data_IF_655964319488
#
_entry.id   IF_655964319488
#
_cell.length_a   1.000
_cell.length_b   1.000
_cell.length_c   1.000
_cell.angle_alpha   90.00
_cell.angle_beta   90.00
_cell.angle_gamma   90.00
#
_symmetry.space_group_name_H-M   'P 1'
#
loop_
_entity.id
_entity.type
_entity.pdbx_description
1 polymer ?
#
# COMPACT_ATOMS: atom_id res chain seq x y z
N UNK A 1 0.89 -8.96 17.95
CA UNK A 1 1.50 -8.67 18.69
C UNK A 1 2.40 -6.84 18.26
N UNK A 2 1.97 -6.08 18.80
CA UNK A 2 2.46 -4.55 18.36
C UNK A 2 3.50 -3.92 18.57
N UNK A 3 4.53 -3.73 17.79
CA UNK A 3 5.92 -3.49 18.18
C UNK A 3 5.18 -1.81 17.83
N UNK A 4 6.36 -0.93 18.81
CA UNK A 4 6.16 0.54 18.99
C UNK A 4 5.51 1.67 18.05
N UNK A 5 6.01 1.02 16.54
CA UNK A 5 5.76 1.89 15.80
C UNK A 5 5.25 1.43 14.29
N UNK A 6 3.75 0.77 14.55
CA UNK A 6 3.01 0.49 14.25
C UNK A 6 2.13 1.93 13.97
N UNK A 7 1.66 2.37 12.73
CA UNK A 7 0.64 3.95 13.37
C UNK A 7 -0.50 3.42 12.13
N UNK A 8 -1.46 3.68 12.08
CA UNK A 8 -2.91 3.19 11.41
C UNK A 8 -3.87 4.14 11.48
N UNK A 9 -4.39 4.51 10.49
CA UNK A 9 -5.99 5.13 10.19
C UNK A 9 -7.21 4.73 9.44
N UNK A 10 -8.62 4.86 9.34
CA UNK A 10 -9.18 4.56 8.97
C UNK A 10 -9.86 5.78 8.08
N UNK A 11 -10.63 4.98 7.21
CA UNK A 11 -11.19 6.50 6.26
C UNK A 11 -12.73 5.09 6.13
N UNK A 12 -13.43 5.87 6.67
CA UNK A 12 -15.24 5.05 6.47
C UNK A 12 -15.72 5.56 5.02
N UNK A 13 -15.86 4.44 4.31
CA UNK A 13 -16.99 5.01 3.44
C UNK A 13 -18.50 4.54 3.75
N UNK A 14 -19.30 5.86 3.88
CA UNK A 14 -20.27 5.48 3.94
C UNK A 14 -21.64 5.44 2.45
N UNK A 15 -21.56 4.37 2.26
CA UNK A 15 -22.67 4.47 1.07
C UNK A 15 -24.40 4.35 1.21
N UNK A 16 -24.47 4.93 2.39
CA UNK A 16 -25.93 4.75 2.81
C UNK A 16 -26.78 3.75 3.05
N UNK A 17 -27.66 3.70 1.81
CA UNK A 17 -28.52 1.72 2.04
C UNK A 17 -27.50 1.61 1.37
N UNK A 18 -26.64 0.76 0.54
CA UNK A 18 -25.78 -0.14 0.62
C UNK A 18 -24.70 -0.11 1.07
N UNK A 19 -24.72 0.24 2.81
CA UNK A 19 -23.81 -0.14 3.67
C UNK A 19 -22.78 0.70 3.49
N UNK A 20 -21.92 0.22 4.52
CA UNK A 20 -20.94 1.22 4.85
C UNK A 20 -19.36 0.03 4.39
N UNK A 21 -18.09 0.85 4.19
CA UNK A 21 -16.99 0.16 4.25
C UNK A 21 -15.69 0.93 4.62
N UNK A 22 -14.72 0.26 5.14
CA UNK A 22 -13.70 1.05 5.76
C UNK A 22 -12.14 0.59 5.02
N UNK A 23 -11.60 1.70 4.73
CA UNK A 23 -10.39 1.89 4.06
C UNK A 23 -9.13 2.05 5.19
N UNK A 24 -8.43 0.82 6.14
CA UNK A 24 -7.54 1.07 6.78
C UNK A 24 -6.51 0.92 6.17
N UNK A 25 -5.49 2.42 6.88
CA UNK A 25 -4.04 2.16 6.94
C UNK A 25 -3.46 2.02 7.15
N UNK A 26 -2.23 1.02 7.40
CA UNK A 26 -1.69 0.66 8.17
C UNK A 26 0.40 1.12 7.63
N UNK A 27 1.10 1.69 8.32
CA UNK A 27 2.69 1.89 7.73
C UNK A 27 3.28 1.24 9.10
N UNK A 28 4.72 1.19 9.13
CA UNK A 28 5.99 1.13 10.06
C UNK A 28 6.04 -0.47 10.47
N UNK A 29 5.28 -1.04 9.83
CA UNK A 29 5.44 -2.81 10.07
C UNK A 29 6.33 -3.68 8.87
N UNK A 30 5.87 -3.00 7.67
CA UNK A 30 6.68 -3.81 6.23
C UNK A 30 7.20 -3.03 5.55
N UNK A 31 8.28 -3.44 4.89
CA UNK A 31 9.07 -2.69 3.93
C UNK A 31 9.64 -1.56 4.54
N UNK A 32 10.36 -1.66 5.86
CA UNK A 32 10.78 -0.32 6.42
C UNK A 32 12.34 -0.20 5.55
N UNK A 33 12.45 -0.75 4.50
CA UNK A 33 14.03 0.00 3.88
C UNK A 33 13.26 0.66 2.52
N UNK A 34 11.80 0.84 2.33
CA UNK A 34 11.63 1.69 1.64
C UNK A 34 11.95 3.28 2.05
N UNK A 35 11.50 4.27 1.11
CA UNK A 35 11.78 5.56 1.45
C UNK A 35 10.32 5.94 2.29
N UNK A 36 9.23 5.00 1.68
CA UNK A 36 8.07 5.25 2.77
C UNK A 36 7.36 3.66 2.19
N UNK A 37 6.42 3.37 3.07
CA UNK A 37 6.17 2.32 3.03
C UNK A 37 4.27 2.77 3.66
N UNK A 38 3.32 2.18 2.74
CA UNK A 38 1.67 1.73 3.55
C UNK A 38 1.35 0.52 3.47
N UNK A 39 0.48 -0.03 4.06
CA UNK A 39 -0.60 -0.79 3.45
C UNK A 39 -1.84 -0.24 3.81
N UNK A 40 -2.78 -0.55 2.57
CA UNK A 40 -3.98 -0.15 2.69
C UNK A 40 -5.20 -1.90 2.56
N UNK A 41 -6.13 -1.23 3.36
CA UNK A 41 -7.13 -2.82 4.02
C UNK A 41 -8.27 -2.52 3.42
N UNK A 42 -9.42 -2.93 2.69
CA UNK A 42 -10.29 -3.15 2.39
C UNK A 42 -11.44 -3.88 3.18
N UNK A 43 -12.44 -3.54 4.11
CA UNK A 43 -12.81 -4.06 4.92
C UNK A 43 -12.13 -5.40 6.07
N UNK A 44 -11.19 -4.81 6.01
CA UNK A 44 -9.47 -5.83 6.63
C UNK A 44 -9.89 -6.97 5.69
N UNK A 45 -10.18 -7.20 4.82
CA UNK A 45 -10.12 -8.37 3.91
C UNK A 45 -9.08 -8.46 2.53
N UNK A 46 -9.48 -7.51 1.84
CA UNK A 46 -8.85 -7.18 0.54
C UNK A 46 -7.36 -6.36 0.84
N UNK A 47 -6.05 -6.59 1.19
CA UNK A 47 -5.06 -5.68 1.35
C UNK A 47 -4.20 -5.52 -0.03
N UNK A 48 -3.76 -4.19 0.55
CA UNK A 48 -2.32 -3.64 -0.69
C UNK A 48 -1.53 -3.02 -0.02
N UNK A 49 -0.05 -3.52 -0.31
CA UNK A 49 0.91 -3.32 -0.41
C UNK A 49 1.86 -1.84 -0.86
N UNK A 50 1.90 -0.43 -0.57
CA UNK A 50 2.47 0.08 -1.58
C UNK A 50 4.10 0.33 -0.67
N UNK A 51 5.29 0.47 -1.54
CA UNK A 51 6.64 0.76 -1.03
C UNK A 51 6.94 1.89 -2.17
N UNK A 52 7.22 2.85 -1.68
CA UNK A 52 7.83 3.86 -2.50
C UNK A 52 9.36 4.42 -2.23
N UNK A 53 10.48 4.22 -3.71
CA UNK A 53 11.80 4.24 -3.33
C UNK A 53 11.96 5.55 -3.89
N UNK A 54 13.04 6.12 -3.66
CA UNK A 54 13.60 7.61 -4.71
C UNK A 54 14.99 7.48 -4.33
N UNK A 55 16.15 7.90 -5.56
CA UNK A 55 17.20 7.82 -5.72
C UNK A 55 17.68 9.02 -5.04
N UNK A 56 19.10 8.27 -4.52
CA UNK A 56 19.79 9.77 -3.83
C UNK A 56 20.04 10.75 -4.06
N UNK A 57 20.42 10.87 -5.68
CA UNK A 57 20.98 11.54 -6.47
C UNK A 57 19.84 11.82 -7.69
N UNK A 58 19.44 13.36 -7.93
CA UNK A 58 18.59 13.55 -9.21
C UNK A 58 19.04 13.20 -10.73
N UNK A 59 18.19 13.17 -11.29
CA UNK A 59 18.54 12.81 -12.78
C UNK A 59 18.45 13.46 -13.45
N UNK A 60 19.38 14.62 -13.37
CA UNK A 60 18.78 15.91 -14.26
C UNK A 60 19.00 15.99 -15.74
N UNK A 61 19.37 14.90 -16.34
CA UNK A 61 19.80 14.66 -17.66
C UNK A 61 18.67 14.28 -18.72
N UNK A 62 17.58 13.93 -17.94
CA UNK A 62 15.68 14.09 -18.51
C UNK A 62 15.34 15.74 -17.97
N UNK A 63 14.17 15.84 -19.52
CA UNK A 63 13.22 16.79 -19.57
C UNK A 63 12.02 17.07 -18.93
N UNK A 64 11.92 15.50 -18.28
CA UNK A 64 10.96 14.37 -17.97
C UNK A 64 11.08 14.13 -16.31
N UNK A 65 10.08 14.25 -15.32
CA UNK A 65 10.14 13.76 -13.89
C UNK A 65 10.10 11.68 -14.23
N UNK A 66 10.95 11.45 -13.83
CA UNK A 66 11.19 9.69 -14.22
C UNK A 66 10.74 9.00 -12.93
N UNK A 67 8.99 8.93 -12.84
CA UNK A 67 8.22 8.27 -12.02
C UNK A 67 8.08 6.49 -13.06
N UNK A 68 8.45 5.61 -12.28
CA UNK A 68 7.72 4.26 -12.20
C UNK A 68 6.68 3.61 -11.40
N UNK A 69 5.53 3.08 -12.18
CA UNK A 69 4.62 2.61 -11.22
C UNK A 69 4.29 1.02 -11.95
N UNK A 70 5.06 0.03 -10.81
CA UNK A 70 4.57 -1.03 -10.91
C UNK A 70 3.32 -1.83 -9.90
N UNK A 71 2.72 -2.79 -10.87
CA UNK A 71 1.81 -3.80 -10.01
C UNK A 71 1.91 -4.82 -10.35
N UNK A 72 2.24 -5.09 -8.92
CA UNK A 72 2.67 -7.07 -8.58
C UNK A 72 1.00 -7.35 -8.22
N UNK A 73 0.28 -8.50 -9.07
CA UNK A 73 -0.23 -9.11 -8.81
C UNK A 73 -0.25 -10.65 -8.22
N UNK A 74 -0.56 -11.13 -7.09
CA UNK A 74 -0.22 -12.09 -6.71
C UNK A 74 -1.56 -13.42 -6.63
N UNK A 75 -1.27 -14.64 -7.04
CA UNK A 75 -2.41 -15.28 -7.50
C UNK A 75 -2.98 -16.17 -5.98
N UNK A 76 -1.81 -15.88 -5.00
CA UNK A 76 -1.88 -16.47 -3.90
C UNK A 76 -3.14 -15.29 -3.18
N UNK A 77 -3.42 -13.61 -3.59
CA UNK A 77 -4.36 -13.39 -2.58
C UNK A 77 -5.78 -13.64 -2.98
N UNK A 78 -6.07 -14.47 -4.39
CA UNK A 78 -6.91 -14.95 -4.35
C UNK A 78 -7.17 -16.44 -4.13
N UNK A 79 -5.87 -16.92 -3.60
CA UNK A 79 -5.89 -18.36 -3.11
C UNK A 79 -5.55 -19.76 -4.34
N UNK A 80 -5.51 -19.07 -5.45
CA UNK A 80 -4.74 -19.90 -6.21
C UNK A 80 -3.32 -20.17 -6.33
N UNK A 81 -2.70 -21.67 -7.12
CA UNK A 81 -1.40 -21.80 -7.41
C UNK A 81 -1.23 -20.91 -8.65
N UNK A 82 -0.28 -20.70 -9.15
CA UNK A 82 0.53 -19.86 -10.22
C UNK A 82 0.25 -21.47 -11.31
N UNK A 83 -0.21 -21.14 -12.66
CA UNK A 83 -0.51 -22.64 -13.37
C UNK A 83 -1.48 -21.93 -14.37
#
# INVERSE_FOLDING_TARGET
MEGPEIQFAEAVIDNGKFGKRTVRFETGRLAKQAAGSAVAYLDDQTMLLSATTAGKHPKDQFDFFPLTVDVEERQYAAGKIPG
#
